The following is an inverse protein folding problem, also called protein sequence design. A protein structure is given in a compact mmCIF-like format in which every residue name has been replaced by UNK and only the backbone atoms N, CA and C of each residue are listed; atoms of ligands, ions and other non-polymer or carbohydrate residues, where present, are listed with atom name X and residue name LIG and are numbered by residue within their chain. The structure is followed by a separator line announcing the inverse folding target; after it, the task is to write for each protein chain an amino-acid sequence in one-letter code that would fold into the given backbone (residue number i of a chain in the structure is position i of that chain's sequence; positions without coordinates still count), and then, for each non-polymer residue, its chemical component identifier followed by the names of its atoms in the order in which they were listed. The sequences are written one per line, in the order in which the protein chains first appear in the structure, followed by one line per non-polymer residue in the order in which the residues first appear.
data_IF_084838709412
#
_entry.id   IF_084838709412
#
_cell.length_a   1.000
_cell.length_b   1.000
_cell.length_c   1.000
_cell.angle_alpha   90.00
_cell.angle_beta   90.00
_cell.angle_gamma   90.00
#
_symmetry.space_group_name_H-M   'P 1'
#
loop_
_entity.id
_entity.type
_entity.pdbx_description
1 polymer ?
#
# COMPACT_ATOMS: atom_id res chain seq x y z
N UNK A 1 0.79 -5.83 -10.15
CA UNK A 1 -0.33 -5.71 -9.96
C UNK A 1 -0.19 -6.99 -8.65
N UNK A 2 -0.13 -6.11 -7.12
CA UNK A 2 -0.15 -6.22 -5.52
C UNK A 2 -1.43 -6.22 -5.39
N UNK A 3 -1.62 -7.54 -4.29
CA UNK A 3 -3.01 -7.68 -3.37
C UNK A 3 -3.36 -5.92 -2.38
N UNK A 4 -2.40 -5.55 -2.47
CA UNK A 4 -3.16 -3.75 -1.82
C UNK A 4 -3.57 -2.76 -2.81
N UNK A 5 -3.37 -3.07 -4.13
CA UNK A 5 -4.09 -2.33 -5.22
C UNK A 5 -5.79 -2.56 -5.33
N UNK A 6 -6.00 -1.53 -6.14
CA UNK A 6 -7.98 -1.69 -5.61
C UNK A 6 -8.13 -2.58 -6.72
N UNK A 7 -7.59 -3.27 -7.93
CA UNK A 7 -8.20 -4.47 -8.78
C UNK A 7 -6.51 -5.44 -8.81
N UNK A 8 -6.45 -6.12 -8.26
CA UNK A 8 -5.74 -7.59 -8.58
C UNK A 8 -5.90 -8.62 -9.54
N UNK A 9 -5.46 -9.85 -9.83
CA UNK A 9 -5.92 -10.90 -11.00
C UNK A 9 -6.85 -12.06 -10.33
N UNK A 10 -7.55 -12.52 -10.62
CA UNK A 10 -8.65 -14.20 -9.89
C UNK A 10 -7.60 -14.61 -9.46
N UNK A 11 -6.33 -14.82 -10.28
CA UNK A 11 -5.75 -15.95 -9.66
C UNK A 11 -4.45 -15.57 -8.32
N UNK A 12 -4.55 -14.44 -8.17
CA UNK A 12 -3.82 -14.32 -6.96
C UNK A 12 -3.99 -15.11 -5.81
N UNK A 13 -2.84 -15.58 -5.47
CA UNK A 13 -2.44 -16.23 -4.26
C UNK A 13 -2.80 -16.54 -2.83
N UNK A 14 -2.55 -14.90 -2.60
CA UNK A 14 -3.15 -14.75 -1.09
C UNK A 14 -4.56 -15.44 -0.65
N UNK A 15 -4.58 -16.12 0.66
CA UNK A 15 -5.57 -16.18 1.38
C UNK A 15 -7.08 -15.34 1.46
N UNK A 16 -8.52 -15.82 1.38
CA UNK A 16 -9.60 -14.94 0.70
C UNK A 16 -9.56 -14.08 1.81
N UNK A 17 -9.50 -14.66 3.19
CA UNK A 17 -9.94 -13.58 4.17
C UNK A 17 -8.58 -12.59 4.42
N UNK A 18 -7.19 -12.60 3.72
CA UNK A 18 -6.55 -11.35 3.72
C UNK A 18 -7.22 -10.33 2.56
N UNK A 19 -7.62 -11.10 1.53
CA UNK A 19 -8.19 -10.89 0.02
C UNK A 19 -9.24 -9.40 0.44
N UNK A 20 -10.17 -10.35 1.44
CA UNK A 20 -11.01 -9.28 1.86
C UNK A 20 -10.58 -7.83 2.66
N UNK A 21 -9.55 -8.14 4.11
CA UNK A 21 -9.09 -7.40 4.22
C UNK A 21 -8.45 -5.99 3.55
N UNK A 22 -7.47 -6.33 2.87
CA UNK A 22 -7.50 -5.93 1.80
C UNK A 22 -8.40 -5.11 0.57
N UNK A 23 -9.51 -5.63 0.31
CA UNK A 23 -10.31 -4.95 -0.27
C UNK A 23 -10.97 -3.96 0.96
N UNK A 24 -10.90 -4.17 2.19
CA UNK A 24 -11.67 -2.95 3.69
C UNK A 24 -10.82 -2.19 3.63
N UNK A 25 -9.29 -2.07 3.60
CA UNK A 25 -8.63 -1.09 3.26
C UNK A 25 -8.54 -0.07 1.99
N UNK A 26 -8.88 -0.81 0.63
CA UNK A 26 -8.90 -0.05 -0.34
C UNK A 26 -10.48 0.64 -0.18
N UNK A 27 -11.26 -0.03 -0.03
CA UNK A 27 -12.78 1.08 0.36
C UNK A 27 -12.76 1.89 1.58
N UNK A 28 -12.08 1.81 2.61
CA UNK A 28 -11.79 2.68 3.75
C UNK A 28 -10.80 3.68 2.71
N UNK A 29 -9.80 3.71 2.00
CA UNK A 29 -9.16 4.80 1.73
C UNK A 29 -9.59 5.63 0.30
N UNK A 30 -10.63 4.82 -0.35
CA UNK A 30 -11.66 5.39 -1.54
C UNK A 30 -12.91 6.35 -0.45
N UNK A 31 -13.58 6.03 0.34
CA UNK A 31 -14.23 6.92 1.30
C UNK A 31 -13.64 8.44 1.84
N UNK A 32 -12.29 8.38 1.58
CA UNK A 32 -11.65 9.43 2.33
C UNK A 32 -11.14 10.41 1.43
N UNK A 33 -11.56 10.51 -0.07
CA UNK A 33 -11.39 10.47 -1.34
C UNK A 33 -9.42 10.62 -2.04
N UNK A 34 -9.14 9.34 -1.52
CA UNK A 34 -7.37 8.83 -1.96
C UNK A 34 -7.65 7.04 -2.17
N UNK A 35 -6.10 6.77 -2.11
CA UNK A 35 -6.34 5.56 -2.63
C UNK A 35 -5.09 5.00 -1.98
N UNK A 36 -5.23 3.36 -1.52
CA UNK A 36 -4.03 2.64 -0.84
C UNK A 36 -2.87 2.78 -0.94
N UNK A 37 -2.86 2.50 -2.74
CA UNK A 37 -0.92 2.83 -3.45
C UNK A 37 -0.64 4.14 -2.76
N UNK A 38 -1.45 5.37 -2.97
CA UNK A 38 -0.59 6.68 -2.70
C UNK A 38 -0.77 6.83 -1.30
N UNK A 39 -1.55 6.43 -0.51
CA UNK A 39 -1.26 6.45 0.92
C UNK A 39 -0.31 6.11 1.02
N UNK A 40 -0.02 4.26 0.66
CA UNK A 40 1.49 3.06 0.92
C UNK A 40 2.48 4.20 0.79
N UNK A 41 2.65 5.01 -0.73
CA UNK A 41 3.91 5.35 -0.91
C UNK A 41 4.17 6.57 -0.45
N UNK A 42 3.14 7.73 0.12
CA UNK A 42 3.31 8.65 1.16
C UNK A 42 3.99 8.27 2.13
N UNK A 43 3.05 7.27 2.58
CA UNK A 43 3.99 6.52 4.00
C UNK A 43 5.24 5.99 3.97
N UNK A 44 6.23 5.46 3.05
CA UNK A 44 7.69 5.33 2.67
C UNK A 44 8.06 6.11 2.46
N UNK A 45 7.56 7.51 1.80
CA UNK A 45 8.60 8.49 1.14
C UNK A 45 8.57 9.19 2.59
N UNK A 46 7.63 9.48 3.33
CA UNK A 46 7.82 9.97 5.05
C UNK A 46 9.11 9.37 5.73
N UNK A 47 9.39 8.35 5.57
CA UNK A 47 10.27 7.27 6.48
C UNK A 47 11.65 8.36 6.04
N UNK A 48 11.97 8.44 7.69
CA UNK A 48 13.44 9.19 7.99
C UNK A 48 14.18 8.69 6.79
N UNK A 49 15.56 9.09 6.44
CA UNK A 49 16.19 8.76 5.57
C UNK A 49 17.27 8.19 6.34
N UNK A 50 17.57 7.75 7.75
CA UNK A 50 18.22 6.81 8.20
C UNK A 50 17.70 5.36 8.42
N UNK A 51 16.63 5.11 7.88
CA UNK A 51 15.77 3.74 7.60
C UNK A 51 16.29 3.59 6.10
N UNK A 52 15.48 4.47 5.61
CA UNK A 52 15.13 3.85 4.34
C UNK A 52 16.40 5.03 3.03
N UNK A 53 17.27 4.47 2.44
CA UNK A 53 17.75 5.52 1.82
C UNK A 53 16.79 5.79 0.06
N UNK A 54 16.37 5.07 -0.15
CA UNK A 54 15.32 4.81 -1.34
C UNK A 54 14.24 4.01 -1.37
N UNK A 55 13.15 5.20 -2.09
CA UNK A 55 12.09 3.95 -2.35
C UNK A 55 11.84 3.44 -3.87
N UNK A 56 11.81 2.36 -3.81
CA UNK A 56 11.07 2.47 -5.75
C UNK A 56 9.87 1.72 -5.42
N UNK A 57 9.10 2.41 -6.80
CA UNK A 57 7.59 2.36 -6.89
C UNK A 57 7.48 2.04 -8.54
N UNK A 58 6.81 0.95 -8.76
CA UNK A 58 6.65 -0.18 -9.85
C UNK A 58 5.58 0.76 -10.44
N UNK A 59 6.00 1.64 -11.80
CA UNK A 59 4.66 1.97 -12.39
C UNK A 59 4.25 1.28 -13.52
N UNK A 60 2.81 1.11 -14.29
CA UNK A 60 2.60 0.11 -15.47
C UNK A 60 2.13 0.95 -16.85
N UNK A 61 1.93 2.85 -15.94
CA UNK A 61 1.71 3.78 -17.24
C UNK A 61 2.24 5.08 -16.81
N UNK A 62 2.73 5.39 -17.42
CA UNK A 62 3.09 7.22 -17.36
C UNK A 62 2.14 7.67 -16.42
N UNK A 63 0.91 7.73 -16.43
CA UNK A 63 0.06 8.28 -15.57
C UNK A 63 0.12 8.43 -13.83
N UNK A 64 0.60 6.81 -13.80
CA UNK A 64 1.11 6.64 -12.48
C UNK A 64 1.92 7.18 -12.02
N UNK A 65 3.58 7.32 -12.79
CA UNK A 65 4.48 7.90 -12.40
C UNK A 65 4.05 9.70 -12.11
N UNK A 66 3.55 10.16 -12.80
CA UNK A 66 2.90 11.64 -12.83
C UNK A 66 2.01 11.69 -11.23
N UNK A 67 1.41 10.24 -10.64
CA UNK A 67 0.79 10.33 -9.58
C UNK A 67 2.08 9.84 -8.32
N UNK A 68 2.84 9.60 -8.27
CA UNK A 68 4.09 9.22 -8.14
C UNK A 68 4.80 10.45 -7.48
N UNK A 69 4.87 11.02 -8.65
CA UNK A 69 5.90 12.70 -8.61
C UNK A 69 4.82 13.29 -7.86
N UNK A 70 3.41 13.20 -8.06
CA UNK A 70 2.52 14.36 -7.25
C UNK A 70 2.59 13.82 -5.43
N UNK A 71 2.99 12.41 -5.42
CA UNK A 71 2.93 11.77 -3.57
C UNK A 71 3.97 12.38 -3.27
N UNK A 72 5.12 12.42 -3.77
CA UNK A 72 6.63 12.89 -3.40
C UNK A 72 6.72 13.93 -2.95
N UNK A 73 5.67 15.08 -3.95
CA UNK A 73 5.51 16.66 -3.33
C UNK A 73 4.58 16.86 -1.91
N UNK A 74 3.50 15.80 -2.15
CA UNK A 74 2.42 15.89 -0.81
C UNK A 74 3.16 15.68 -0.05
N UNK A 75 4.03 14.38 0.29
CA UNK A 75 4.73 13.55 1.54
C UNK A 75 4.62 14.44 2.72
N UNK A 76 5.81 15.43 2.57
CA UNK A 76 6.08 16.23 3.56
C UNK A 76 4.37 17.21 4.42
N UNK A 77 3.53 17.31 3.74
CA UNK A 77 2.02 18.33 4.05
C UNK A 77 0.97 17.45 4.73
N UNK A 78 0.80 16.25 4.28
CA UNK A 78 0.03 15.40 4.01
C UNK A 78 -0.61 14.82 6.19
N UNK A 79 -1.32 14.74 6.08
CA UNK A 79 -2.02 14.50 7.23
C UNK A 79 -2.34 12.74 7.67
N UNK A 80 -2.87 12.55 5.92
CA UNK A 80 -2.71 11.18 5.83
C UNK A 80 -2.05 9.91 6.85
N UNK A 81 -1.74 10.70 7.81
CA UNK A 81 -0.66 9.04 8.70
C UNK A 81 -1.87 8.38 9.61
N UNK A 82 -3.00 9.10 10.12
CA UNK A 82 -4.09 8.37 10.44
C UNK A 82 -4.61 7.48 10.11
N UNK A 83 -4.66 7.53 8.66
CA UNK A 83 -5.74 6.64 7.78
C UNK A 83 -4.29 4.98 6.92
N UNK A 84 -3.22 5.59 7.10
CA UNK A 84 -2.29 4.13 6.85
C UNK A 84 -2.44 3.68 8.27
N UNK A 85 -2.74 3.99 9.43
CA UNK A 85 -2.62 3.74 10.83
C UNK A 85 -3.90 2.71 10.86
N UNK A 86 -4.91 3.38 10.65
CA UNK A 86 -6.03 2.60 10.12
C UNK A 86 -5.58 0.97 9.06
N UNK A 87 -5.52 0.79 8.36
CA UNK A 87 -5.13 0.28 7.27
C UNK A 87 -4.31 -0.87 8.14
N UNK A 88 -3.06 -0.49 8.87
CA UNK A 88 -2.24 -1.24 9.57
C UNK A 88 -3.15 -2.25 10.53
N UNK A 89 -4.03 -1.64 11.32
CA UNK A 89 -4.80 -2.12 12.22
C UNK A 89 -5.73 -3.35 11.64
N UNK A 90 -6.36 -3.05 10.50
CA UNK A 90 -7.17 -4.02 9.48
C UNK A 90 -6.42 -5.50 9.60
N UNK A 91 -5.00 -4.71 8.52
CA UNK A 91 -3.90 -6.02 8.36
C UNK A 91 -3.55 -6.39 9.13
N UNK A 92 -3.75 -6.28 10.64
CA UNK A 92 -2.73 -6.86 11.91
C UNK A 92 -2.45 -7.95 12.04
N UNK A 93 -3.46 -8.97 12.00
CA UNK A 93 -3.66 -10.57 12.21
C UNK A 93 -2.51 -11.28 10.70
N UNK A 94 -2.43 -9.98 9.78
CA UNK A 94 -1.34 -11.05 8.47
C UNK A 94 -0.18 -10.06 8.61
N UNK A 95 0.41 -9.61 9.60
CA UNK A 95 1.04 -8.53 10.07
C UNK A 95 2.51 -9.95 10.02
N UNK A 96 3.69 -9.75 9.36
CA UNK A 96 4.72 -10.69 9.12
C UNK A 96 4.66 -12.22 8.61
N UNK A 97 2.99 -12.04 7.81
CA UNK A 97 2.65 -13.40 7.40
C UNK A 97 3.72 -13.54 6.35
N UNK A 98 4.40 -14.72 6.19
CA UNK A 98 4.97 -15.10 5.10
C UNK A 98 4.54 -16.44 4.12
N UNK A 99 4.96 -16.55 2.73
CA UNK A 99 4.64 -17.75 2.59
C UNK A 99 6.10 -18.59 2.56
N UNK A 100 4.92 -20.09 3.03
CA UNK A 100 6.15 -21.33 3.40
C UNK A 100 6.80 -21.57 2.20
N UNK A 101 8.63 -21.73 2.83
CA UNK A 101 9.50 -21.97 1.66
C UNK A 101 8.87 -23.65 1.16
N UNK A 102 9.74 -23.54 0.31
CA UNK A 102 9.54 -25.30 -0.47
C UNK A 102 10.19 -26.17 0.69
N UNK A 103 9.89 -27.34 0.92
CA UNK A 103 10.60 -27.98 1.71
C UNK A 103 11.74 -28.17 0.71
N UNK A 104 13.16 -28.43 1.85
CA UNK A 104 14.16 -28.85 1.78
C UNK A 104 14.39 -30.74 0.67
#
# INVERSE_FOLDING_TARGET
MGLLSPKYPDWHPAPEELKQLAQKCVSLCADNDTDLPNIATKFALRCPSKYLTATVIGCSSPEQVKVAVKCLAQAEIDSNASLANKCQIILNSYRNYSWPSPPE
#
